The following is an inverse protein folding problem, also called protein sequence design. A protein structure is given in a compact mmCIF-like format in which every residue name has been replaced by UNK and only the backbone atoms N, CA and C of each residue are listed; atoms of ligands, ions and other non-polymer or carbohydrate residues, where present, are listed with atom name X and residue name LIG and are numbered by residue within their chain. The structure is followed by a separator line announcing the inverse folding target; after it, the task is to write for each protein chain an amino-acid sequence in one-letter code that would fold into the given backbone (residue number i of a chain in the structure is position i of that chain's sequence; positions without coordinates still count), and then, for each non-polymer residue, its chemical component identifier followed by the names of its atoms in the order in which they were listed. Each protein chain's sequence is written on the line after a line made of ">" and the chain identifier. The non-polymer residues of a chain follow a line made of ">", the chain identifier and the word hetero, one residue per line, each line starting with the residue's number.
data_IF_359196257447
#
_entry.id   IF_359196257447
#
_cell.length_a   1.000
_cell.length_b   1.000
_cell.length_c   1.000
_cell.angle_alpha   90.00
_cell.angle_beta   90.00
_cell.angle_gamma   90.00
#
_symmetry.space_group_name_H-M   'P 1'
#
loop_
_entity.id
_entity.type
_entity.pdbx_description
1 polymer ?
#
# COMPACT_ATOMS: atom_id res chain seq x y z
N UNK A 1 -4.98 7.18 15.27
CA UNK A 1 -5.53 7.46 13.85
C UNK A 1 -4.42 8.52 12.46
N UNK A 2 -4.71 9.34 12.76
CA UNK A 2 -3.24 9.80 11.63
C UNK A 2 -1.81 9.78 11.61
N UNK A 3 -1.67 8.99 12.98
CA UNK A 3 0.01 9.20 12.92
C UNK A 3 0.44 7.57 12.55
N UNK A 4 -0.47 6.38 12.11
CA UNK A 4 -0.69 5.22 11.91
C UNK A 4 -0.42 5.11 10.49
N UNK A 5 -1.46 5.47 10.32
CA UNK A 5 -1.84 6.12 8.24
C UNK A 5 -0.60 6.79 8.25
N UNK A 6 0.36 7.40 8.20
CA UNK A 6 1.36 8.62 7.87
C UNK A 6 2.66 7.92 8.11
N UNK A 7 2.73 7.06 9.25
CA UNK A 7 3.98 5.55 9.53
C UNK A 7 3.83 4.86 8.25
N UNK A 8 2.47 4.32 8.21
CA UNK A 8 2.45 3.62 6.68
C UNK A 8 2.39 3.95 5.70
N UNK A 9 2.07 5.47 5.39
CA UNK A 9 2.54 6.10 3.66
C UNK A 9 4.07 6.09 3.49
N UNK A 10 4.80 6.61 4.98
CA UNK A 10 6.52 6.20 4.97
C UNK A 10 7.05 5.15 4.64
N UNK A 11 6.34 4.08 5.32
CA UNK A 11 6.71 2.61 4.58
C UNK A 11 6.83 2.24 2.81
N UNK A 12 5.24 2.53 2.83
CA UNK A 12 4.76 2.31 1.32
C UNK A 12 5.84 2.90 0.92
N UNK A 13 6.01 4.50 0.76
CA UNK A 13 7.10 5.33 0.07
C UNK A 13 8.55 4.50 -0.14
N UNK A 14 8.81 3.94 1.01
CA UNK A 14 10.21 3.15 0.97
C UNK A 14 9.95 2.34 0.38
N UNK A 15 9.40 1.19 0.91
CA UNK A 15 9.00 -0.29 0.28
C UNK A 15 9.16 0.13 -1.86
N UNK A 16 8.03 0.78 -1.88
CA UNK A 16 8.19 1.53 -3.52
C UNK A 16 9.43 2.60 -4.51
N UNK A 17 10.12 2.80 -3.27
CA UNK A 17 11.33 3.71 -3.73
C UNK A 17 10.70 5.64 -4.34
N UNK A 18 10.19 5.86 -3.68
CA UNK A 18 8.84 6.67 -4.17
C UNK A 18 9.29 7.97 -3.03
N UNK A 19 9.30 9.24 -3.70
CA UNK A 19 8.83 10.45 -2.86
C UNK A 19 7.51 10.78 -2.23
N UNK A 20 7.07 11.62 -1.68
CA UNK A 20 6.08 12.16 -1.56
C UNK A 20 5.07 12.83 -2.75
N UNK A 21 5.72 13.26 -3.67
CA UNK A 21 5.60 13.99 -5.03
C UNK A 21 5.19 12.99 -5.94
N UNK A 22 5.36 11.37 -5.56
CA UNK A 22 5.06 10.57 -6.43
C UNK A 22 3.44 10.06 -6.31
N UNK A 23 3.44 9.86 -4.48
CA UNK A 23 2.35 9.40 -3.77
C UNK A 23 2.40 10.07 -2.79
N UNK A 24 1.39 11.19 -2.55
CA UNK A 24 0.89 11.91 -1.74
C UNK A 24 0.67 11.33 -0.54
N UNK A 25 0.28 11.91 0.50
CA UNK A 25 -0.77 11.63 1.56
C UNK A 25 -1.71 11.32 1.55
N UNK A 26 -2.45 12.36 0.60
CA UNK A 26 -3.77 12.41 0.45
C UNK A 26 -4.13 11.16 -0.77
N UNK A 27 -3.74 10.76 -1.47
CA UNK A 27 -3.72 9.68 -2.77
C UNK A 27 -3.75 8.48 -2.14
N UNK A 28 -2.40 8.14 -1.19
CA UNK A 28 -2.65 7.31 -0.67
C UNK A 28 -3.46 6.23 0.40
N UNK A 29 -4.04 7.90 0.80
CA UNK A 29 -5.48 7.99 1.87
C UNK A 29 -6.48 7.09 1.24
N UNK A 30 -6.65 8.34 0.08
CA UNK A 30 -7.76 7.47 -1.04
C UNK A 30 -7.15 5.85 -1.87
N UNK A 31 -6.12 5.43 -2.04
CA UNK A 31 -5.48 3.91 -1.84
C UNK A 31 -6.39 3.15 -0.81
N UNK A 32 -6.10 3.51 0.72
CA UNK A 32 -6.21 2.74 1.40
C UNK A 32 -7.83 2.81 1.40
N UNK A 33 -8.85 3.84 1.60
CA UNK A 33 -9.94 3.88 1.91
C UNK A 33 -10.44 2.62 0.93
N UNK A 34 -10.35 2.88 -0.67
CA UNK A 34 -10.82 1.88 -1.83
C UNK A 34 -10.58 0.52 -1.40
N UNK A 35 -9.14 0.19 -0.53
CA UNK A 35 -8.92 -0.92 -0.11
C UNK A 35 -9.53 -2.08 0.62
N UNK A 36 -9.98 -1.01 1.33
CA UNK A 36 -11.11 -1.60 2.81
C UNK A 36 -12.36 -1.87 2.49
N UNK A 37 -12.72 -0.70 1.58
CA UNK A 37 -14.37 -0.71 0.66
C UNK A 37 -14.27 -2.44 0.16
N UNK A 38 -13.45 -2.71 -0.83
CA UNK A 38 -13.11 -4.06 -1.59
C UNK A 38 -13.07 -5.02 -0.52
N UNK A 39 -12.52 -5.31 0.48
CA UNK A 39 -12.16 -6.10 1.18
C UNK A 39 -13.80 -6.41 2.01
N UNK A 40 -13.84 -5.13 2.69
CA UNK A 40 -15.38 -5.24 3.60
C UNK A 40 -16.44 -5.85 2.47
N UNK A 41 -16.55 -5.32 0.79
CA UNK A 41 -17.58 -5.54 0.37
C UNK A 41 -17.57 -7.09 -0.47
N UNK A 42 -16.39 -7.58 -0.63
CA UNK A 42 -16.19 -9.09 -0.50
C UNK A 42 -16.14 -9.94 0.55
N UNK A 43 -16.60 -9.27 1.57
CA UNK A 43 -16.95 -10.11 3.38
C UNK A 43 -15.58 -11.17 3.35
N UNK A 44 -14.01 -10.45 2.78
CA UNK A 44 -12.82 -11.12 3.76
C UNK A 44 -12.75 -10.75 5.07
N UNK A 45 -12.77 -11.42 5.66
CA UNK A 45 -12.31 -12.11 7.19
C UNK A 45 -11.15 -11.16 7.31
N UNK A 46 -11.14 -9.76 7.80
CA UNK A 46 -10.00 -8.99 8.15
C UNK A 46 -9.52 -9.62 9.27
N UNK A 47 -9.72 -10.39 10.38
CA UNK A 47 -9.64 -10.67 11.33
C UNK A 47 -8.55 -11.98 10.71
N UNK A 48 -8.95 -12.46 9.95
CA UNK A 48 -7.34 -13.88 9.74
C UNK A 48 -6.54 -12.76 8.37
N UNK A 49 -6.33 -11.36 8.40
CA UNK A 49 -5.48 -10.72 8.20
C UNK A 49 -4.51 -9.93 8.86
N UNK A 50 -3.00 -10.80 9.14
CA UNK A 50 -2.24 -10.19 9.56
C UNK A 50 -1.62 -8.73 9.41
N UNK A 51 -1.29 -7.74 10.25
CA UNK A 51 -0.84 -6.31 9.71
C UNK A 51 0.11 -6.53 8.67
N UNK A 52 1.25 -7.91 8.52
CA UNK A 52 2.00 -7.93 7.31
C UNK A 52 1.23 -8.37 6.22
N UNK A 53 -0.02 -8.77 6.37
CA UNK A 53 -0.41 -9.22 5.23
C UNK A 53 -1.34 -7.85 4.38
N UNK A 54 -1.96 -7.14 5.51
CA UNK A 54 -2.23 -5.48 4.95
C UNK A 54 -1.40 -5.00 4.19
N UNK A 55 -0.18 -4.64 4.91
CA UNK A 55 0.53 -4.01 4.54
C UNK A 55 1.15 -4.29 2.90
N UNK A 56 1.43 -5.65 2.74
CA UNK A 56 1.76 -6.38 1.35
C UNK A 56 0.36 -6.01 0.65
N UNK A 57 -0.42 -6.35 0.79
CA UNK A 57 -2.24 -6.14 -0.14
C UNK A 57 -1.89 -4.73 -0.35
N UNK A 58 -1.65 -3.43 0.48
CA UNK A 58 -1.57 -2.29 0.05
C UNK A 58 -0.54 -1.78 -0.71
N UNK A 59 0.90 -2.12 -0.25
CA UNK A 59 2.23 -2.52 -1.12
C UNK A 59 1.69 -2.73 -2.02
N UNK A 60 0.96 -4.25 -3.04
CA UNK A 60 0.97 -4.45 -4.26
C UNK A 60 -0.60 -3.80 -4.24
N UNK A 61 -1.45 -3.36 -4.38
CA UNK A 61 -1.97 -2.60 -4.76
C UNK A 61 -2.13 -1.01 -5.17
N UNK A 62 -1.39 -0.48 -4.09
CA UNK A 62 -0.39 0.88 -4.92
C UNK A 62 0.59 1.25 -6.33
N UNK A 63 1.61 -0.22 -5.83
CA UNK A 63 2.23 -0.34 -7.48
C UNK A 63 1.69 -0.61 -8.17
N UNK A 64 0.78 -1.72 -8.22
CA UNK A 64 -0.24 -1.67 -9.40
C UNK A 64 -0.65 -0.46 -9.84
N UNK A 65 -1.73 0.18 -9.25
CA UNK A 65 -2.18 1.29 -9.76
C UNK A 65 -1.28 2.07 -10.26
N UNK A 66 0.17 2.84 -9.61
CA UNK A 66 0.78 3.15 -9.86
C UNK A 66 1.87 2.59 -11.11
N UNK A 67 1.82 2.08 -11.84
CA UNK A 67 1.82 0.63 -12.92
C UNK A 67 1.37 1.12 -13.56
N UNK A 68 -0.18 0.57 -13.55
CA UNK A 68 -1.01 1.22 -14.61
C UNK A 68 -0.93 2.37 -15.07
N UNK A 69 -0.54 3.55 -14.65
CA UNK A 69 -0.82 5.02 -14.38
C UNK A 69 0.54 5.77 -15.10
N UNK A 70 1.26 4.47 -15.77
CA UNK A 70 2.87 4.71 -16.16
C UNK A 70 4.05 5.27 -15.32
N UNK A 71 3.36 5.46 -13.72
CA UNK A 71 4.49 6.33 -12.92
C UNK A 71 5.29 5.48 -12.43
N UNK A 72 5.21 3.99 -12.55
CA UNK A 72 6.48 3.17 -12.06
C UNK A 72 6.87 2.30 -12.73
N UNK A 73 7.84 1.96 -13.26
CA UNK A 73 8.08 0.55 -14.72
C UNK A 73 8.10 -0.39 -14.06
N UNK A 74 8.52 -0.94 -12.52
CA UNK A 74 8.88 -2.59 -12.04
C UNK A 74 8.24 -2.09 -10.63
N UNK A 75 7.56 -3.18 -9.93
CA UNK A 75 7.81 -2.98 -8.65
C UNK A 75 7.38 -4.90 -8.13
N UNK A 76 8.06 -5.59 -6.80
CA UNK A 76 8.25 -6.94 -6.63
C UNK A 76 8.63 -7.20 -5.64
N UNK A 77 8.70 -7.92 -4.77
CA UNK A 77 8.16 -8.85 -3.54
C UNK A 77 9.77 -8.88 -2.75
N UNK A 78 10.53 -9.19 -4.04
CA UNK A 78 11.99 -8.49 -4.11
C UNK A 78 12.56 -8.11 -2.71
N UNK A 79 11.64 -6.73 -2.52
CA UNK A 79 11.88 -5.71 -1.59
C UNK A 79 11.47 -5.97 -0.29
N UNK A 80 10.84 -6.66 -0.47
CA UNK A 80 9.84 -7.10 1.09
C UNK A 80 10.63 -8.27 1.90
N UNK A 81 11.04 -9.03 1.04
CA UNK A 81 12.00 -10.12 1.79
C UNK A 81 13.12 -9.55 2.48
N UNK A 82 13.94 -8.36 2.34
CA UNK A 82 14.85 -8.21 2.65
C UNK A 82 14.82 -7.13 3.90
N UNK A 83 13.54 -7.14 4.30
CA UNK A 83 13.23 -6.78 5.35
C UNK A 83 13.37 -8.06 6.84
N UNK A 84 14.57 -7.97 6.95
CA UNK A 84 15.03 -9.19 8.42
C UNK A 84 14.64 -8.77 9.64
#
# INVERSE_FOLDING_TARGET
>A
MSSELQTLHSKILSLLNLSEEVLSFTQFETYTELLEMIITTKGINADMLTSSHLILLLYYYIGCKLNQAGVIREFGLDRIKSEK
#
